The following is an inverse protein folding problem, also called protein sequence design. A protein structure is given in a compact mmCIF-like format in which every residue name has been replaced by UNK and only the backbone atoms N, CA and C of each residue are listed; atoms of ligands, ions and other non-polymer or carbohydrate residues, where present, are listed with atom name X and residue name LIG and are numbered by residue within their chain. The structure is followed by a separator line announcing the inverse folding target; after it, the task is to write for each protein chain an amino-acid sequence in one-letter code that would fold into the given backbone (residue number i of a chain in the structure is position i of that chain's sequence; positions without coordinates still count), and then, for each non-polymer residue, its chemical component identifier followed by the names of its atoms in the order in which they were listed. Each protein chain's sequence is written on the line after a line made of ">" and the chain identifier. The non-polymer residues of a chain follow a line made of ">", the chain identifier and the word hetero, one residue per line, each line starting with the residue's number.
data_IF_671262563291
#
_entry.id   IF_671262563291
#
_cell.length_a   1.000
_cell.length_b   1.000
_cell.length_c   1.000
_cell.angle_alpha   90.00
_cell.angle_beta   90.00
_cell.angle_gamma   90.00
#
_symmetry.space_group_name_H-M   'P 1'
#
loop_
_entity.id
_entity.type
_entity.pdbx_description
1 polymer ?
#
# COMPACT_ATOMS: atom_id res chain seq x y z
N UNK A 1 -1.92 4.54 25.49
CA UNK A 1 -0.43 4.19 25.13
C UNK A 1 -0.17 3.40 24.30
N UNK A 2 0.61 3.64 23.14
CA UNK A 2 1.37 2.96 22.30
C UNK A 2 2.66 1.70 23.14
N UNK A 3 2.16 0.15 22.75
CA UNK A 3 2.71 -0.72 23.39
C UNK A 3 3.21 -1.63 21.57
N UNK A 4 4.54 -1.55 21.83
CA UNK A 4 5.43 -1.85 20.50
C UNK A 4 5.55 -3.47 20.34
N UNK A 5 5.27 -3.88 19.95
CA UNK A 5 5.80 -5.42 19.76
C UNK A 5 7.13 -5.43 19.57
N UNK A 6 7.25 -6.78 20.39
CA UNK A 6 8.30 -7.05 21.19
C UNK A 6 9.89 -7.26 20.01
N UNK A 7 9.78 -7.39 18.40
CA UNK A 7 10.72 -7.38 17.91
C UNK A 7 11.38 -6.20 17.61
N UNK A 8 10.02 -4.91 17.12
CA UNK A 8 10.54 -3.81 17.35
C UNK A 8 11.55 -3.01 18.53
N UNK A 9 11.00 -3.55 19.92
CA UNK A 9 11.64 -3.21 20.58
C UNK A 9 13.42 -3.74 20.51
N UNK A 10 13.06 -5.18 20.34
CA UNK A 10 14.33 -5.61 20.20
C UNK A 10 15.39 -5.05 19.09
N UNK A 11 15.13 -4.51 18.31
CA UNK A 11 15.31 -4.14 17.32
C UNK A 11 16.26 -2.42 17.42
N UNK A 12 15.07 -2.06 18.19
CA UNK A 12 15.74 -0.84 19.05
C UNK A 12 16.45 -0.85 19.97
N UNK A 13 16.60 -1.86 21.01
CA UNK A 13 17.51 -1.95 21.69
C UNK A 13 18.76 -2.78 21.39
N UNK A 14 19.06 -3.94 20.43
CA UNK A 14 20.18 -3.30 19.71
C UNK A 14 20.79 -2.28 18.85
N UNK A 15 20.17 -1.17 18.50
CA UNK A 15 20.41 -0.44 17.68
C UNK A 15 21.14 -0.71 16.16
N UNK A 16 19.87 -1.94 15.97
CA UNK A 16 20.52 -2.59 14.40
C UNK A 16 19.28 -1.77 13.40
N UNK A 17 19.40 -0.84 12.65
CA UNK A 17 18.74 -0.16 12.08
C UNK A 17 17.96 -1.18 11.06
N UNK A 18 19.07 -1.71 10.66
CA UNK A 18 18.31 -2.52 9.50
C UNK A 18 16.95 -3.29 9.84
N UNK A 19 17.61 -4.47 10.99
CA UNK A 19 16.32 -4.71 11.92
C UNK A 19 15.02 -3.63 12.14
N UNK A 20 15.52 -2.55 12.72
CA UNK A 20 13.99 -1.93 12.54
C UNK A 20 13.24 -1.26 11.32
N UNK A 21 14.38 -0.99 10.19
CA UNK A 21 13.09 -0.94 8.93
C UNK A 21 12.63 -1.96 8.25
N UNK A 22 12.86 -3.43 8.70
CA UNK A 22 12.23 -4.64 8.64
C UNK A 22 10.77 -4.67 9.56
N UNK A 23 11.43 -4.38 10.81
CA UNK A 23 10.04 -4.33 12.21
C UNK A 23 9.17 -3.42 11.34
N UNK A 24 9.82 -1.52 10.70
CA UNK A 24 8.17 -0.81 10.58
C UNK A 24 7.92 -1.31 9.22
N UNK A 25 8.25 -2.30 8.14
CA UNK A 25 8.20 -2.45 7.22
C UNK A 25 7.08 -3.80 7.33
N UNK A 26 7.25 -4.80 8.49
CA UNK A 26 6.14 -5.29 8.86
C UNK A 26 4.60 -5.11 9.46
N UNK A 27 5.12 -3.76 10.49
CA UNK A 27 3.56 -2.77 10.60
C UNK A 27 3.16 -2.03 9.24
N UNK A 28 3.82 -1.86 8.59
CA UNK A 28 3.25 -1.02 6.98
C UNK A 28 2.50 -2.50 6.12
N UNK A 29 3.04 -3.48 6.23
CA UNK A 29 2.04 -4.45 5.58
C UNK A 29 1.22 -5.10 6.02
N UNK A 30 1.16 -5.45 7.55
CA UNK A 30 -0.05 -5.04 8.12
C UNK A 30 -1.24 -4.70 8.37
N UNK A 31 -1.23 -2.88 8.22
CA UNK A 31 -1.67 -2.09 8.91
C UNK A 31 -1.27 -1.00 7.98
N UNK A 32 -1.81 -1.38 6.44
CA UNK A 32 -1.01 -0.34 5.58
C UNK A 32 -2.12 1.02 5.32
N UNK A 33 -3.04 0.99 6.42
CA UNK A 33 -4.29 1.94 6.68
C UNK A 33 -3.61 2.75 7.93
N UNK A 34 -2.81 2.07 8.14
CA UNK A 34 -2.65 2.94 9.86
C UNK A 34 -3.91 3.09 10.76
N UNK A 35 -4.45 2.36 10.51
CA UNK A 35 -5.44 1.90 12.08
C UNK A 35 -5.00 2.50 13.25
N UNK A 36 -5.78 3.13 14.30
CA UNK A 36 -5.49 3.62 15.32
C UNK A 36 -4.03 4.35 15.11
N UNK A 37 -3.53 4.75 14.70
CA UNK A 37 -2.43 4.88 14.53
C UNK A 37 -0.93 3.99 14.58
N UNK A 38 -1.08 3.17 14.59
CA UNK A 38 -0.33 2.10 15.24
C UNK A 38 0.85 1.91 14.39
N UNK A 39 1.26 2.15 12.99
CA UNK A 39 2.42 2.47 12.15
C UNK A 39 3.04 4.35 12.51
N UNK A 40 2.09 4.81 12.50
CA UNK A 40 2.83 6.00 12.79
C UNK A 40 3.72 5.79 13.87
N UNK A 41 2.45 5.13 15.32
CA UNK A 41 3.13 5.36 16.89
C UNK A 41 4.27 4.31 16.90
N UNK A 42 4.66 3.47 15.76
CA UNK A 42 6.02 2.83 15.71
C UNK A 42 7.29 3.16 15.61
N UNK A 43 6.85 4.25 14.45
CA UNK A 43 7.75 4.55 13.49
C UNK A 43 8.47 5.91 14.46
N UNK A 44 7.32 6.59 15.10
CA UNK A 44 7.72 7.57 16.25
C UNK A 44 8.53 6.90 17.29
N UNK A 45 8.08 5.69 17.74
CA UNK A 45 8.77 4.68 18.69
C UNK A 45 10.11 4.63 18.65
N UNK A 46 10.48 4.02 17.33
CA UNK A 46 11.79 4.23 16.79
C UNK A 46 12.81 5.27 16.70
N UNK A 47 12.47 5.81 15.93
CA UNK A 47 12.76 7.83 15.85
C UNK A 47 13.60 8.31 16.99
N UNK A 48 12.51 8.35 17.93
CA UNK A 48 12.65 8.87 19.13
C UNK A 48 13.96 8.02 19.93
N UNK A 49 14.59 6.74 19.98
CA UNK A 49 15.45 5.89 20.63
C UNK A 49 16.56 5.55 19.85
N UNK A 50 16.58 5.84 18.55
CA UNK A 50 17.76 5.70 17.86
C UNK A 50 18.89 6.75 17.91
N UNK A 51 20.15 6.58 18.39
CA UNK A 51 21.44 7.42 17.92
C UNK A 51 21.52 8.01 16.42
N UNK A 52 21.23 6.40 15.45
CA UNK A 52 21.70 6.82 14.05
C UNK A 52 20.31 7.30 13.43
N UNK A 53 20.40 8.03 12.12
CA UNK A 53 19.38 8.23 11.55
C UNK A 53 18.50 7.25 11.21
N UNK A 54 17.32 7.27 11.00
CA UNK A 54 16.32 5.74 10.87
C UNK A 54 15.96 5.94 9.26
N UNK A 55 15.63 7.29 9.11
CA UNK A 55 15.26 8.05 7.98
C UNK A 55 16.40 8.29 6.84
N UNK A 56 16.58 7.75 5.63
CA UNK A 56 17.34 8.31 4.57
C UNK A 56 16.89 9.50 3.69
N UNK A 57 17.57 10.16 3.03
CA UNK A 57 16.71 11.39 1.60
C UNK A 57 16.50 10.61 0.74
N UNK A 58 15.07 11.17 0.50
CA UNK A 58 14.37 10.83 -0.76
C UNK A 58 15.27 10.52 -1.82
N UNK A 59 15.26 9.38 -2.51
CA UNK A 59 15.68 9.46 -4.24
C UNK A 59 15.47 9.82 -5.09
N UNK A 60 14.00 10.92 -4.93
CA UNK A 60 13.60 11.70 -5.63
C UNK A 60 13.10 10.01 -7.15
N UNK A 61 12.86 9.14 -6.78
CA UNK A 61 12.31 8.26 -7.79
C UNK A 61 10.49 8.85 -7.97
N UNK A 62 10.00 8.16 -9.19
CA UNK A 62 8.99 8.74 -9.23
C UNK A 62 7.75 7.65 -8.66
N UNK A 63 6.50 8.85 -8.60
CA UNK A 63 5.58 8.56 -7.28
C UNK A 63 4.54 9.01 -7.98
N UNK A 64 3.43 8.18 -8.68
CA UNK A 64 2.07 8.62 -9.15
C UNK A 64 0.96 9.33 -8.63
N UNK A 65 1.23 10.39 -9.18
CA UNK A 65 0.50 11.49 -8.20
C UNK A 65 -1.05 11.34 -8.05
N UNK A 66 -1.42 10.64 -9.48
CA UNK A 66 -2.89 10.51 -9.45
C UNK A 66 -3.63 9.41 -8.45
N UNK A 67 -4.32 9.84 -7.67
CA UNK A 67 -5.05 8.75 -6.79
C UNK A 67 -6.24 7.86 -7.17
N UNK A 68 -6.38 8.20 -8.87
CA UNK A 68 -7.49 7.14 -9.59
C UNK A 68 -6.92 6.26 -10.07
N UNK A 69 -5.20 6.38 -10.59
CA UNK A 69 -4.28 5.33 -10.75
C UNK A 69 -3.68 3.79 -9.76
N UNK A 70 -3.90 4.61 -8.46
CA UNK A 70 -3.23 3.84 -7.17
C UNK A 70 -4.52 2.56 -6.67
N UNK A 71 -2.86 1.34 -6.79
CA UNK A 71 -4.12 0.33 -6.76
C UNK A 71 -3.54 -0.47 -5.84
N UNK A 72 -3.99 -1.58 -5.66
CA UNK A 72 -3.23 -2.86 -4.10
C UNK A 72 -1.76 -3.48 -5.08
N UNK A 73 -1.51 -3.63 -6.43
CA UNK A 73 -0.34 -3.72 -6.57
C UNK A 73 0.35 -2.50 -6.77
N UNK A 74 0.31 -0.99 -7.01
CA UNK A 74 0.90 -0.50 -6.67
C UNK A 74 1.51 -0.23 -5.41
N UNK A 75 0.64 -0.39 -4.49
CA UNK A 75 1.12 -0.63 -3.09
C UNK A 75 1.92 -1.22 -2.57
N UNK A 76 2.08 -2.42 -2.96
CA UNK A 76 2.40 -3.67 -2.96
C UNK A 76 4.04 -3.39 -3.58
N UNK A 77 4.36 -2.79 -4.90
CA UNK A 77 5.47 -1.46 -5.83
C UNK A 77 5.95 -0.87 -4.79
N UNK A 78 5.41 -0.16 -3.97
CA UNK A 78 5.63 0.95 -3.00
C UNK A 78 6.26 0.34 -1.89
N UNK A 79 5.96 -0.64 -1.21
CA UNK A 79 6.56 -1.70 -0.06
C UNK A 79 7.87 -1.93 -0.39
N UNK A 80 7.81 -3.05 -1.73
CA UNK A 80 9.06 -3.28 -2.00
C UNK A 80 10.00 -1.92 -2.01
N UNK A 81 9.68 -1.04 -2.58
CA UNK A 81 10.81 0.01 -2.79
C UNK A 81 11.13 0.89 -1.93
N UNK A 82 10.45 0.65 -0.73
CA UNK A 82 10.80 0.84 0.37
C UNK A 82 11.91 0.44 0.96
N UNK A 83 12.50 -0.68 0.68
CA UNK A 83 13.38 -1.52 0.84
C UNK A 83 14.92 -0.81 0.69
N UNK A 84 14.73 -0.32 -1.01
CA UNK A 84 15.89 -0.13 -1.47
C UNK A 84 15.71 1.80 -0.73
N UNK A 85 15.08 2.52 -0.45
CA UNK A 85 14.83 3.87 0.09
C UNK A 85 14.23 3.69 1.01
N UNK A 86 14.73 3.87 2.42
CA UNK A 86 13.89 3.96 3.31
C UNK A 86 13.53 5.61 3.89
N UNK A 87 12.79 6.15 3.16
CA UNK A 87 12.64 7.77 3.36
C UNK A 87 11.63 7.34 4.31
N UNK A 88 11.21 8.76 4.71
CA UNK A 88 10.20 9.34 5.91
C UNK A 88 8.75 10.05 4.97
N UNK A 89 9.39 9.84 3.76
CA UNK A 89 8.49 10.77 2.36
C UNK A 89 7.65 9.53 1.66
N UNK A 90 8.50 8.36 1.66
CA UNK A 90 7.92 7.42 0.90
C UNK A 90 7.08 5.92 1.60
N UNK A 91 7.62 6.12 3.23
CA UNK A 91 6.94 5.43 4.32
C UNK A 91 5.53 6.33 3.94
N UNK A 92 5.43 7.47 4.38
CA UNK A 92 3.93 8.42 4.99
C UNK A 92 3.05 8.16 3.37
N UNK A 93 3.93 8.22 1.91
CA UNK A 93 2.86 8.19 1.44
C UNK A 93 2.29 6.98 0.81
N UNK A 94 3.11 5.51 1.39
CA UNK A 94 2.36 4.17 1.36
C UNK A 94 1.31 3.78 2.47
N UNK A 95 1.10 4.65 3.29
CA UNK A 95 0.07 4.75 3.78
C UNK A 95 -1.38 5.95 3.74
N UNK A 96 -1.13 6.96 2.76
CA UNK A 96 -1.80 7.30 2.11
C UNK A 96 -2.87 6.63 0.78
N UNK A 97 -1.83 5.90 0.06
CA UNK A 97 -2.14 5.04 -0.88
C UNK A 97 -3.03 3.78 -0.21
N UNK A 98 -2.27 3.34 1.09
CA UNK A 98 -2.89 2.17 1.78
C UNK A 98 -4.23 2.23 2.12
N UNK A 99 -4.39 3.61 2.61
CA UNK A 99 -5.67 4.20 3.36
C UNK A 99 -6.91 4.18 1.90
N UNK A 100 -6.50 4.48 0.68
CA UNK A 100 -7.07 4.54 -0.79
C UNK A 100 -7.63 3.27 -0.91
N UNK A 101 -6.80 2.39 -1.27
CA UNK A 101 -6.93 0.63 -1.66
C UNK A 101 -6.99 -0.20 -0.94
N UNK A 102 -7.52 0.14 0.56
CA UNK A 102 -7.57 -0.70 1.61
C UNK A 102 -8.66 -0.20 2.33
N UNK A 103 -9.55 0.73 2.23
CA UNK A 103 -10.87 1.30 2.83
C UNK A 103 -11.32 0.47 3.56
N UNK A 104 -11.10 0.78 5.20
CA UNK A 104 -11.75 -0.15 6.12
C UNK A 104 -13.32 0.03 5.72
N UNK A 105 -13.83 -1.73 6.08
CA UNK A 105 -15.14 -1.80 5.98
C UNK A 105 -15.67 -1.41 7.26
N UNK A 106 -16.15 -0.38 7.44
CA UNK A 106 -17.07 0.29 8.19
C UNK A 106 -18.03 -0.55 8.35
N UNK A 107 -18.26 -1.63 9.05
CA UNK A 107 -19.50 -2.32 9.58
C UNK A 107 -20.62 -0.98 9.78
N UNK A 108 -21.06 -0.99 8.62
CA UNK A 108 -22.76 -0.02 8.65
C UNK A 108 -24.05 -1.08 8.92
N UNK A 109 -23.65 -0.92 9.99
CA UNK A 109 -25.17 -1.34 11.02
C UNK A 109 -26.20 -0.84 10.19
N UNK A 110 -26.63 -0.78 9.29
CA UNK A 110 -27.56 0.03 8.81
C UNK A 110 -28.87 -0.51 9.59
N UNK A 111 -29.40 0.64 10.33
CA UNK A 111 -30.50 0.34 11.65
C UNK A 111 -31.72 1.05 10.09
N UNK A 112 -32.02 0.19 9.59
CA UNK A 112 -33.06 0.51 8.79
C UNK A 112 -34.19 0.23 9.10
N UNK A 113 -35.05 1.06 10.05
CA UNK A 113 -36.06 1.59 10.55
C UNK A 113 -36.46 2.31 9.38
N UNK A 114 -37.99 1.64 8.50
CA UNK A 114 -38.66 2.21 8.39
C UNK A 114 -39.92 1.41 8.37
N UNK A 115 -41.49 1.51 8.62
CA UNK A 115 -42.61 0.25 8.93
C UNK A 115 -43.23 -0.28 7.34
N UNK A 116 -43.87 -1.22 7.66
CA UNK A 116 -44.65 -1.47 6.59
C UNK A 116 -44.66 -0.90 4.73
N UNK A 117 -44.90 -1.68 3.72
CA UNK A 117 -46.18 -2.15 3.58
C UNK A 117 -45.94 -3.62 2.60
N UNK A 118 -47.07 -4.82 3.27
CA UNK A 118 -46.84 -6.04 2.26
C UNK A 118 -47.60 -6.07 1.46
N UNK A 119 -47.46 -6.37 0.28
CA UNK A 119 -48.53 -6.52 -1.18
C UNK A 119 -47.58 -7.64 -1.38
N UNK A 120 -48.48 -9.05 -1.73
CA UNK A 120 -47.86 -10.47 -2.08
C UNK A 120 -48.39 -10.07 -3.15
N UNK A 121 -47.59 -10.88 -4.28
CA UNK A 121 -48.26 -11.24 -5.79
C UNK A 121 -47.32 -12.36 -6.17
N UNK A 122 -47.76 -13.62 -6.46
CA UNK A 122 -47.06 -14.96 -6.59
C UNK A 122 -46.69 -14.48 -8.10
N UNK A 123 -45.69 -15.00 -8.16
CA UNK A 123 -44.82 -15.34 -9.70
C UNK A 123 -43.78 -16.59 -9.55
N UNK A 124 -43.66 -17.78 -10.10
CA UNK A 124 -43.09 -19.04 -9.58
C UNK A 124 -41.76 -18.95 -10.15
N UNK A 125 -41.31 -19.84 -9.55
CA UNK A 125 -39.75 -20.10 -9.54
C UNK A 125 -39.56 -20.89 -11.25
N UNK A 126 -38.87 -19.79 -11.65
CA UNK A 126 -37.50 -20.88 -13.34
C UNK A 126 -36.35 -20.83 -12.50
N UNK A 127 -35.60 -21.86 -12.14
CA UNK A 127 -34.14 -22.36 -12.57
C UNK A 127 -34.28 -22.12 -13.77
N UNK A 128 -33.00 -21.46 -14.19
CA UNK A 128 -32.58 -21.22 -15.65
C UNK A 128 -30.95 -20.88 -15.45
N UNK A 129 -30.14 -22.45 -15.51
CA UNK A 129 -28.97 -22.66 -16.10
C UNK A 129 -27.90 -21.59 -16.06
N UNK A 130 -26.57 -22.57 -15.58
CA UNK A 130 -24.72 -21.51 -15.95
C UNK A 130 -24.64 -21.55 -17.01
N UNK A 131 -24.88 -20.11 -17.25
CA UNK A 131 -24.69 -19.55 -18.88
C UNK A 131 -22.98 -19.54 -18.44
N UNK A 132 -22.07 -20.11 -18.66
CA UNK A 132 -20.90 -20.08 -20.09
C UNK A 132 -20.02 -18.62 -19.75
N UNK A 133 -18.55 -18.42 -18.54
CA UNK A 133 -18.08 -17.59 -18.55
C UNK A 133 -17.21 -17.27 -20.23
N UNK A 134 -17.79 -16.39 -20.79
CA UNK A 134 -17.03 -15.62 -21.91
C UNK A 134 -15.70 -14.78 -21.84
N UNK A 135 -14.54 -15.94 -21.68
CA UNK A 135 -13.38 -15.38 -21.72
C UNK A 135 -12.81 -14.46 -22.69
N UNK A 136 -13.33 -13.10 -22.49
CA UNK A 136 -11.79 -12.51 -23.02
C UNK A 136 -10.61 -12.26 -22.09
N UNK A 137 -9.90 -12.52 -22.24
CA UNK A 137 -8.92 -12.20 -21.30
C UNK A 137 -8.21 -10.76 -21.88
N UNK A 138 -8.35 -10.05 -21.20
CA UNK A 138 -7.99 -8.63 -21.82
C UNK A 138 -6.31 -8.66 -21.22
N UNK A 139 -5.09 -8.73 -22.26
CA UNK A 139 -4.20 -8.25 -21.44
C UNK A 139 -3.53 -6.98 -21.30
N UNK A 140 -3.79 -6.67 -20.73
CA UNK A 140 -3.28 -5.85 -19.94
C UNK A 140 -1.63 -5.92 -20.29
N UNK A 141 -1.02 -5.09 -21.49
CA UNK A 141 0.26 -4.76 -21.38
C UNK A 141 0.76 -3.91 -20.20
N UNK A 142 1.08 -4.63 -19.27
CA UNK A 142 2.06 -3.78 -18.52
C UNK A 142 2.94 -2.44 -18.74
N UNK A 143 1.98 -1.04 -18.32
CA UNK A 143 3.39 0.03 -18.57
C UNK A 143 4.28 -0.14 -17.84
N UNK A 144 5.09 -1.03 -17.80
CA UNK A 144 6.22 -1.48 -17.33
C UNK A 144 7.88 -1.24 -18.60
N UNK A 145 7.15 -0.62 -19.31
CA UNK A 145 7.85 -0.81 -20.53
C UNK A 145 8.30 0.64 -21.01
N UNK A 146 8.26 1.61 -21.05
CA UNK A 146 9.23 2.62 -22.00
C UNK A 146 10.23 3.43 -20.80
N UNK A 147 11.16 2.97 -20.60
CA UNK A 147 12.26 4.19 -20.03
C UNK A 147 13.20 3.71 -20.55
N UNK A 148 14.12 2.68 -21.25
CA UNK A 148 15.10 1.96 -21.25
C UNK A 148 15.48 2.28 -22.87
N UNK A 149 14.52 2.87 -23.30
CA UNK A 149 15.30 3.82 -24.94
C UNK A 149 15.78 5.23 -24.59
N UNK A 150 15.67 5.55 -23.15
CA UNK A 150 15.86 7.31 -23.43
C UNK A 150 17.48 7.00 -22.90
N UNK A 151 17.80 5.90 -22.34
CA UNK A 151 19.02 5.88 -21.29
C UNK A 151 20.31 5.20 -22.50
N UNK A 152 20.13 4.96 -23.50
CA UNK A 152 21.28 3.96 -24.29
C UNK A 152 21.12 5.32 -25.03
N UNK A 153 20.41 6.34 -25.68
CA UNK A 153 20.60 7.25 -26.70
C UNK A 153 21.33 7.95 -26.32
N UNK A 154 21.49 8.69 -24.79
CA UNK A 154 21.97 8.66 -23.84
C UNK A 154 23.62 8.86 -23.29
N UNK A 155 23.77 7.96 -23.51
CA UNK A 155 24.95 7.03 -23.13
C UNK A 155 25.52 7.07 -25.09
N UNK A 156 25.24 7.19 -26.01
CA UNK A 156 25.47 7.07 -27.31
C UNK A 156 26.10 8.56 -27.84
N UNK A 157 25.27 9.18 -27.19
CA UNK A 157 25.99 11.11 -27.79
C UNK A 157 27.10 11.18 -27.01
N UNK A 158 27.02 10.60 -25.27
CA UNK A 158 28.30 11.51 -24.81
C UNK A 158 29.73 10.92 -25.06
N UNK A 159 29.76 9.78 -26.19
CA UNK A 159 31.08 9.14 -26.24
C UNK A 159 31.71 9.62 -27.52
N UNK A 160 30.66 10.27 -28.32
CA UNK A 160 31.50 10.63 -29.16
C UNK A 160 31.41 12.46 -29.78
N UNK A 161 31.25 12.90 -28.55
CA UNK A 161 31.82 14.82 -28.72
C UNK A 161 32.67 15.13 -28.21
#
# INVERSE_FOLDING_TARGET
>A
MFEPQSYLVDAVKKRDIEQVKIALSTYLSKNPTNEQNEVMQAAEYAESRLSDPLWVEHDGLYIEPDSSKWTTDYLGQLKSDLGYNFSKERFKFILEVGKKVRPLKRNFSQASSSPETINTTNIPVRVTDMGKPNTKWLVIAGLGGIAILGVALFLYTRNHN
#
